data_IF_684297912436
#
_entry.id   IF_684297912436
#
_cell.length_a   1.000
_cell.length_b   1.000
_cell.length_c   1.000
_cell.angle_alpha   90.00
_cell.angle_beta   90.00
_cell.angle_gamma   90.00
#
_symmetry.space_group_name_H-M   'P 1'
#
loop_
_entity.id
_entity.type
_entity.pdbx_description
1 polymer ?
#
# COMPACT_ATOMS: atom_id res chain seq x y z
N UNK A 1 33.44 67.52 36.98
CA UNK A 1 32.28 66.96 36.01
C UNK A 1 32.17 66.83 34.62
N UNK A 2 32.73 68.28 34.26
CA UNK A 2 32.35 68.55 32.15
C UNK A 2 33.30 67.36 31.59
N UNK A 3 34.35 66.68 32.28
CA UNK A 3 35.31 65.59 31.35
C UNK A 3 35.07 64.71 31.59
N UNK A 4 34.26 63.84 32.51
CA UNK A 4 33.62 62.81 32.88
C UNK A 4 32.25 63.04 31.87
N UNK A 5 31.51 63.94 31.24
CA UNK A 5 30.49 63.81 30.42
C UNK A 5 30.85 63.42 29.23
N UNK A 6 31.95 64.32 28.93
CA UNK A 6 32.46 64.23 27.11
C UNK A 6 32.85 62.89 27.01
N UNK A 7 33.57 62.62 28.05
CA UNK A 7 33.93 60.80 28.05
C UNK A 7 32.81 59.46 27.52
N UNK A 8 31.94 60.02 28.01
CA UNK A 8 30.73 59.19 28.18
C UNK A 8 29.81 59.45 27.05
N UNK A 9 30.23 60.51 26.17
CA UNK A 9 29.18 60.56 25.14
C UNK A 9 30.19 60.42 24.09
N UNK A 10 31.34 60.27 23.75
CA UNK A 10 32.18 59.26 23.30
C UNK A 10 32.01 57.86 23.21
N UNK A 11 32.04 57.05 24.59
CA UNK A 11 31.67 56.17 24.37
C UNK A 11 30.12 55.88 24.31
N UNK A 12 29.37 56.53 23.53
CA UNK A 12 28.06 56.44 23.77
C UNK A 12 28.01 56.29 21.55
N UNK A 13 28.86 56.38 20.98
CA UNK A 13 28.79 56.67 19.80
C UNK A 13 29.22 55.70 19.07
N UNK A 14 29.64 54.44 19.85
CA UNK A 14 30.20 53.51 18.62
C UNK A 14 29.05 52.34 18.39
N UNK A 15 28.41 53.42 17.66
CA UNK A 15 27.40 52.73 16.63
C UNK A 15 28.20 51.39 15.75
N UNK A 16 27.05 50.15 16.45
CA UNK A 16 27.23 49.32 15.73
C UNK A 16 26.81 49.28 14.44
N UNK A 17 27.75 49.28 13.57
CA UNK A 17 27.58 49.37 12.01
C UNK A 17 27.07 48.06 11.89
N UNK A 18 25.87 47.57 12.49
CA UNK A 18 24.97 46.33 11.56
C UNK A 18 25.74 46.78 10.07
N UNK A 19 26.74 45.85 9.36
CA UNK A 19 26.62 45.49 8.02
C UNK A 19 25.22 44.96 7.90
N UNK A 20 24.85 45.72 6.92
CA UNK A 20 23.54 45.47 5.90
C UNK A 20 24.04 44.14 5.27
N UNK A 21 23.34 43.44 4.82
CA UNK A 21 23.50 42.03 4.01
C UNK A 21 22.77 41.42 3.44
N UNK A 22 22.76 41.19 2.33
CA UNK A 22 21.80 40.27 1.63
C UNK A 22 22.04 38.94 2.14
N UNK A 23 21.06 38.69 2.01
CA UNK A 23 20.94 36.25 2.83
C UNK A 23 20.04 36.27 1.86
N UNK A 24 20.13 34.73 1.99
CA UNK A 24 19.29 34.22 1.52
C UNK A 24 19.26 32.66 2.22
N UNK A 25 17.70 32.23 1.51
CA UNK A 25 17.90 30.65 1.89
C UNK A 25 16.86 30.02 0.73
N UNK A 26 17.47 28.75 0.68
CA UNK A 26 16.23 27.93 -0.19
C UNK A 26 15.31 27.13 0.17
N UNK A 27 14.03 26.77 -0.37
CA UNK A 27 13.00 26.04 0.51
C UNK A 27 13.46 24.17 0.18
N UNK A 28 15.07 24.00 -0.27
CA UNK A 28 15.68 22.61 -0.72
C UNK A 28 16.86 22.34 -0.61
N UNK A 29 17.81 22.50 0.04
CA UNK A 29 19.27 22.04 -0.90
C UNK A 29 19.38 20.81 -1.71
N UNK A 30 19.02 19.80 -1.15
CA UNK A 30 18.85 18.94 -2.19
C UNK A 30 17.42 18.46 -2.24
N UNK A 31 17.08 18.17 -3.64
CA UNK A 31 15.42 17.41 -4.27
C UNK A 31 16.00 16.51 -5.07
N UNK A 32 14.96 15.42 -4.74
CA UNK A 32 14.88 13.97 -5.72
C UNK A 32 14.07 13.92 -6.09
N UNK A 33 14.37 13.18 -8.22
CA UNK A 33 13.35 13.22 -8.87
C UNK A 33 12.91 11.80 -8.36
N UNK A 34 13.09 10.93 -7.62
CA UNK A 34 13.11 9.45 -8.19
C UNK A 34 13.50 8.99 -9.12
N UNK A 35 12.47 8.44 -9.66
CA UNK A 35 12.38 7.58 -10.94
C UNK A 35 12.26 8.87 -12.65
N UNK A 36 12.73 8.75 -13.24
CA UNK A 36 12.54 9.50 -14.68
C UNK A 36 12.91 8.82 -15.44
N UNK A 37 11.62 9.14 -16.48
CA UNK A 37 11.74 8.75 -17.90
C UNK A 37 12.93 8.84 -18.92
N UNK A 38 13.26 7.98 -19.55
CA UNK A 38 14.66 8.39 -20.57
C UNK A 38 14.24 9.44 -21.88
N UNK A 39 14.66 10.56 -21.53
CA UNK A 39 14.60 11.59 -22.97
C UNK A 39 13.27 12.50 -22.59
N UNK A 40 12.78 12.49 -21.23
CA UNK A 40 11.66 13.31 -20.73
C UNK A 40 12.24 14.31 -19.84
N UNK A 41 12.41 15.34 -20.27
CA UNK A 41 12.79 16.52 -19.17
C UNK A 41 12.02 17.19 -18.08
N UNK A 42 12.89 16.74 -16.50
CA UNK A 42 12.40 17.71 -15.43
C UNK A 42 12.63 18.87 -15.25
N UNK A 43 11.58 19.43 -14.40
CA UNK A 43 12.29 20.66 -14.02
C UNK A 43 11.90 20.94 -12.28
N UNK A 44 13.31 21.28 -11.02
CA UNK A 44 13.01 21.41 -9.92
C UNK A 44 12.52 22.98 -10.13
N UNK A 45 12.11 23.54 -9.12
CA UNK A 45 12.14 25.07 -8.62
C UNK A 45 12.51 25.20 -7.38
N UNK A 46 13.27 25.72 -6.92
CA UNK A 46 14.04 26.25 -5.44
C UNK A 46 13.35 27.89 -5.70
N UNK A 47 12.54 27.73 -4.52
CA UNK A 47 12.28 28.82 -3.92
C UNK A 47 13.50 29.75 -3.33
N UNK A 48 13.42 30.53 -3.07
CA UNK A 48 14.86 31.44 -2.95
C UNK A 48 14.06 32.45 -1.91
N UNK A 49 13.92 32.63 -0.72
CA UNK A 49 13.82 33.58 -0.06
C UNK A 49 15.08 34.91 0.86
N UNK A 50 14.75 35.76 -0.08
CA UNK A 50 15.85 36.77 0.83
C UNK A 50 15.50 36.91 2.18
N UNK A 51 16.43 36.19 3.00
CA UNK A 51 15.94 36.66 4.48
C UNK A 51 17.51 37.67 5.60
N UNK A 52 17.95 38.60 4.67
CA UNK A 52 18.85 39.98 4.73
C UNK A 52 17.70 40.91 4.77
N UNK A 53 18.18 41.37 5.18
CA UNK A 53 18.01 43.38 4.99
C UNK A 53 18.13 44.77 3.75
N UNK A 54 19.44 43.92 3.01
CA UNK A 54 19.59 44.29 1.51
C UNK A 54 18.73 43.64 0.08
N UNK A 55 18.05 44.31 -0.44
CA UNK A 55 17.70 43.83 -2.21
C UNK A 55 18.66 42.58 -2.46
N UNK A 56 18.46 41.15 -2.98
CA UNK A 56 19.12 40.42 -3.20
C UNK A 56 19.20 40.02 -4.84
N UNK A 57 20.41 40.60 -5.31
CA UNK A 57 20.64 40.09 -6.79
C UNK A 57 20.96 38.82 -7.00
N UNK A 58 20.08 37.78 -7.76
CA UNK A 58 21.04 36.58 -8.22
C UNK A 58 21.75 37.39 -9.37
N UNK A 59 23.16 37.16 -9.22
CA UNK A 59 23.83 37.55 -10.69
C UNK A 59 23.91 36.39 -11.54
N UNK A 60 24.17 35.37 -11.55
CA UNK A 60 24.18 34.33 -12.33
C UNK A 60 23.85 32.71 -11.58
N UNK A 61 23.40 32.04 -12.00
CA UNK A 61 22.89 30.63 -11.94
C UNK A 61 23.75 29.32 -12.85
N UNK A 62 24.44 28.88 -12.87
CA UNK A 62 24.89 27.67 -13.61
C UNK A 62 25.02 26.70 -13.08
N UNK A 63 24.53 25.47 -14.58
CA UNK A 63 24.63 24.02 -13.79
C UNK A 63 26.23 23.76 -14.03
N UNK A 64 26.27 22.30 -12.98
CA UNK A 64 27.74 21.61 -13.49
C UNK A 64 27.58 21.08 -14.76
N UNK A 65 26.72 20.66 -15.69
CA UNK A 65 26.67 20.08 -17.12
C UNK A 65 25.27 20.52 -17.82
N UNK A 66 26.15 20.43 -18.86
CA UNK A 66 25.10 20.98 -20.90
C UNK A 66 23.83 20.25 -20.55
N UNK A 67 23.71 18.98 -19.72
CA UNK A 67 22.56 18.62 -19.84
C UNK A 67 21.35 19.21 -18.79
N UNK A 68 21.81 20.85 -18.43
CA UNK A 68 20.88 20.82 -17.71
C UNK A 68 20.31 22.44 -17.63
N UNK A 69 19.53 23.19 -18.08
CA UNK A 69 19.37 24.34 -18.27
C UNK A 69 18.44 25.53 -17.27
N UNK A 70 19.34 26.27 -17.04
CA UNK A 70 18.84 27.13 -15.49
C UNK A 70 17.97 28.43 -16.07
N UNK A 71 16.86 28.97 -15.17
CA UNK A 71 16.41 30.22 -15.30
C UNK A 71 15.90 30.85 -14.15
N UNK A 72 15.99 31.91 -13.68
CA UNK A 72 15.94 32.53 -12.35
C UNK A 72 15.40 34.06 -12.66
N UNK A 73 15.38 34.39 -11.01
CA UNK A 73 14.54 36.16 -10.60
C UNK A 73 15.27 36.77 -10.95
N UNK A 74 15.52 37.45 -12.38
CA UNK A 74 16.64 38.57 -12.98
C UNK A 74 16.48 40.14 -11.89
N UNK A 75 15.38 40.41 -11.48
CA UNK A 75 14.92 41.58 -10.88
C UNK A 75 15.50 41.34 -9.42
N UNK A 76 15.76 42.35 -9.02
CA UNK A 76 16.45 42.52 -6.93
C UNK A 76 15.06 41.65 -6.24
N UNK A 77 15.58 41.18 -5.56
CA UNK A 77 14.36 40.32 -4.25
C UNK A 77 14.64 41.04 -3.18
N UNK A 78 13.19 41.76 -2.97
CA UNK A 78 13.32 42.80 -1.78
C UNK A 78 13.69 42.00 -0.18
N UNK A 79 13.86 42.63 0.91
CA UNK A 79 14.00 41.51 2.15
C UNK A 79 12.53 41.19 2.49
N UNK A 80 12.93 39.69 2.77
CA UNK A 80 11.88 38.93 3.13
C UNK A 80 10.43 38.43 1.77
N UNK A 81 10.90 38.92 1.08
CA UNK A 81 10.61 38.28 -0.70
C UNK A 81 11.07 37.10 -1.56
N UNK A 82 10.47 36.36 -1.95
CA UNK A 82 10.45 35.22 -2.84
C UNK A 82 11.07 35.34 -4.19
N UNK A 83 12.05 35.03 -5.02
CA UNK A 83 12.43 34.75 -6.27
C UNK A 83 12.58 33.67 -6.54
N UNK A 84 12.98 32.67 -7.28
CA UNK A 84 12.42 31.70 -8.13
C UNK A 84 14.12 30.71 -8.84
N UNK A 85 14.64 29.38 -8.75
CA UNK A 85 15.73 29.36 -9.81
C UNK A 85 14.81 28.09 -10.57
N UNK A 86 14.86 27.53 -11.40
CA UNK A 86 13.82 26.59 -12.03
C UNK A 86 15.17 25.79 -13.13
N UNK A 87 15.84 24.70 -12.83
CA UNK A 87 16.67 23.88 -13.52
C UNK A 87 15.98 22.99 -13.78
N UNK A 88 15.97 22.67 -15.38
CA UNK A 88 15.47 21.70 -16.53
C UNK A 88 17.11 20.82 -16.54
N UNK A 89 16.43 19.27 -16.13
CA UNK A 89 17.48 18.36 -16.68
C UNK A 89 16.73 17.83 -17.48
N UNK A 90 17.55 17.28 -18.78
CA UNK A 90 17.40 16.68 -19.85
C UNK A 90 17.17 15.19 -20.06
N UNK A 91 17.47 14.50 -18.97
CA UNK A 91 17.63 12.94 -18.96
C UNK A 91 17.42 12.38 -20.04
N UNK A 92 18.75 12.96 -20.65
CA UNK A 92 18.99 11.52 -22.05
C UNK A 92 20.28 10.48 -21.57
N UNK A 93 20.93 10.63 -20.31
CA UNK A 93 21.80 9.49 -19.41
C UNK A 93 21.17 8.72 -18.82
N UNK A 94 20.85 7.23 -18.88
CA UNK A 94 20.54 6.12 -18.55
C UNK A 94 20.82 5.99 -17.00
N UNK A 95 20.48 5.71 -16.13
CA UNK A 95 21.10 5.50 -14.44
C UNK A 95 21.12 7.00 -13.74
N UNK A 96 21.71 6.36 -12.55
CA UNK A 96 21.61 7.36 -11.54
C UNK A 96 22.57 8.69 -11.95
N UNK A 97 21.73 10.02 -11.21
CA UNK A 97 22.26 11.09 -12.01
C UNK A 97 22.19 11.75 -10.16
N UNK A 98 23.61 12.60 -9.58
CA UNK A 98 23.46 13.59 -9.03
C UNK A 98 23.96 15.17 -9.45
N UNK A 99 23.57 16.28 -9.54
CA UNK A 99 23.50 17.50 -10.14
C UNK A 99 23.59 18.62 -9.17
N UNK A 100 24.50 19.74 -9.96
CA UNK A 100 24.38 20.63 -8.79
C UNK A 100 24.46 21.72 -9.71
N UNK A 101 23.87 23.21 -8.97
CA UNK A 101 23.53 24.74 -9.64
C UNK A 101 24.14 25.47 -9.00
N UNK A 102 24.87 26.07 -9.08
CA UNK A 102 26.21 27.01 -8.56
C UNK A 102 24.99 27.84 -8.69
N UNK A 103 24.45 28.95 -7.59
CA UNK A 103 24.13 30.15 -7.56
C UNK A 103 24.67 31.46 -7.30
N UNK A 104 25.26 32.49 -7.90
CA UNK A 104 26.11 33.60 -7.65
C UNK A 104 25.59 34.90 -7.14
N UNK A 105 25.41 35.20 -6.12
CA UNK A 105 24.90 36.74 -6.21
C UNK A 105 25.47 37.63 -5.14
N UNK A 106 25.02 39.04 -4.85
CA UNK A 106 25.48 39.78 -3.26
C UNK A 106 25.27 39.26 -2.54
N UNK A 107 24.71 38.17 -1.92
CA UNK A 107 24.39 37.48 -0.69
C UNK A 107 25.97 37.43 0.00
N UNK A 108 25.86 36.78 1.44
CA UNK A 108 26.84 36.26 2.53
C UNK A 108 26.62 35.04 2.41
N UNK A 109 27.18 33.40 2.22
CA UNK A 109 28.18 33.51 1.07
C UNK A 109 27.82 34.21 -0.51
N UNK A 110 28.42 34.80 -1.31
CA UNK A 110 28.33 34.93 -2.77
C UNK A 110 27.78 33.55 -3.35
N UNK A 111 27.85 32.83 -3.28
CA UNK A 111 27.98 31.50 -4.06
C UNK A 111 27.76 30.22 -3.27
N UNK A 112 26.30 29.63 -3.11
CA UNK A 112 25.47 28.29 -2.67
C UNK A 112 25.64 27.44 -3.81
N UNK A 113 25.56 26.36 -3.73
CA UNK A 113 25.37 25.53 -4.51
C UNK A 113 24.00 24.85 -4.15
N UNK A 114 22.61 24.26 -4.84
CA UNK A 114 21.57 23.58 -4.92
C UNK A 114 21.98 22.36 -5.51
N UNK A 115 21.76 20.87 -4.97
CA UNK A 115 21.53 19.62 -5.59
C UNK A 115 20.08 18.79 -6.09
N UNK A 116 20.15 18.16 -7.06
CA UNK A 116 18.99 17.33 -7.40
C UNK A 116 19.38 15.77 -7.70
N UNK A 117 18.95 14.54 -7.74
CA UNK A 117 19.44 13.96 -7.71
C UNK A 117 18.26 13.18 -8.26
N UNK A 118 18.38 11.61 -8.76
CA UNK A 118 17.39 10.70 -9.72
C UNK A 118 17.69 9.55 -9.84
N UNK A 119 17.27 8.73 -10.82
CA UNK A 119 17.41 7.61 -11.41
C UNK A 119 16.73 8.31 -13.16
N UNK A 120 17.35 8.36 -13.79
CA UNK A 120 16.70 8.01 -15.29
C UNK A 120 16.51 6.12 -16.17
N UNK A 121 15.55 5.97 -16.09
CA UNK A 121 15.42 4.97 -16.80
C UNK A 121 14.37 4.74 -17.78
N UNK A 122 14.43 3.46 -18.11
CA UNK A 122 13.83 3.21 -19.80
C UNK A 122 12.33 3.64 -19.94
N UNK A 123 11.82 3.03 -19.05
CA UNK A 123 10.28 3.69 -18.64
C UNK A 123 10.08 3.01 -17.64
N UNK A 124 8.96 3.95 -16.80
CA UNK A 124 8.68 3.82 -15.44
C UNK A 124 7.57 3.00 -15.30
N UNK A 125 7.68 1.74 -14.90
CA UNK A 125 6.94 0.81 -14.38
C UNK A 125 5.90 0.86 -13.48
N UNK A 126 4.21 1.56 -13.79
CA UNK A 126 3.68 1.51 -12.78
C UNK A 126 2.60 0.04 -12.74
N UNK A 127 2.72 -0.76 -11.49
CA UNK A 127 2.35 -1.95 -10.93
C UNK A 127 1.21 -1.61 -10.20
N UNK A 128 0.38 -0.01 -9.46
CA UNK A 128 -0.41 -0.29 -8.46
C UNK A 128 -1.59 -1.06 -9.22
N UNK A 129 -1.88 -0.82 -10.55
CA UNK A 129 -3.47 -1.52 -11.29
C UNK A 129 -3.14 -3.14 -11.12
N UNK A 130 -1.95 -3.19 -11.70
CA UNK A 130 -1.91 -5.20 -11.70
C UNK A 130 -1.90 -5.64 -10.06
N UNK A 131 -0.81 -4.86 -9.66
CA UNK A 131 -0.88 -5.51 -8.39
C UNK A 131 -0.84 -4.72 -7.13
N UNK A 132 -1.81 -4.26 -6.54
CA UNK A 132 -2.22 -3.30 -5.61
C UNK A 132 -2.25 -3.26 -4.54
N UNK A 133 -1.78 -4.25 -4.07
CA UNK A 133 -1.30 -4.50 -2.60
C UNK A 133 0.46 -4.37 -2.67
N UNK A 134 0.33 -3.56 -1.15
CA UNK A 134 1.91 -3.64 -1.06
C UNK A 134 2.26 -4.07 0.55
N UNK A 135 3.52 -4.93 0.65
CA UNK A 135 4.27 -5.58 1.41
C UNK A 135 5.35 -5.37 1.77
N UNK A 136 5.51 -4.90 2.30
CA UNK A 136 7.24 -3.79 2.30
C UNK A 136 7.72 -3.26 0.90
N UNK A 137 8.28 -4.34 0.42
CA UNK A 137 9.01 -3.38 -1.26
C UNK A 137 8.41 -4.22 -2.09
N UNK A 138 7.38 -5.08 -1.74
CA UNK A 138 7.03 -6.04 -2.84
C UNK A 138 4.98 -6.11 -3.28
N UNK A 139 5.21 -6.06 -4.59
CA UNK A 139 3.65 -6.07 -4.75
C UNK A 139 3.11 -6.96 -5.47
N UNK A 140 1.81 -7.09 -4.76
CA UNK A 140 1.27 -8.85 -5.05
C UNK A 140 -0.33 -8.38 -5.54
N UNK A 141 -0.79 -9.34 -6.69
CA UNK A 141 -1.96 -8.80 -7.08
C UNK A 141 -3.48 -9.60 -6.12
N UNK A 142 -3.43 -10.25 -4.77
CA UNK A 142 -4.28 -10.70 -4.31
C UNK A 142 -4.02 -10.48 -2.66
N UNK A 143 -4.79 -9.82 -1.62
CA UNK A 143 -4.48 -9.67 -0.44
C UNK A 143 -5.00 -10.92 0.29
N UNK A 144 -6.17 -11.69 -0.34
CA UNK A 144 -6.88 -13.04 0.31
C UNK A 144 -6.50 -13.90 -0.95
N UNK A 145 -6.80 -15.37 -0.38
CA UNK A 145 -6.63 -16.37 -0.24
C UNK A 145 -8.02 -17.82 -0.62
N UNK A 146 -9.04 -17.22 -1.21
CA UNK A 146 -10.53 -17.70 -1.07
C UNK A 146 -9.93 -19.29 -2.35
N UNK A 147 -9.70 -20.50 -1.65
CA UNK A 147 -10.12 -21.43 -2.55
C UNK A 147 -11.96 -21.49 -2.83
N UNK A 148 -12.03 -22.23 -4.24
CA UNK A 148 -13.03 -22.68 -4.81
C UNK A 148 -13.86 -23.78 -3.68
N UNK A 149 -15.41 -23.79 -3.13
CA UNK A 149 -15.89 -24.92 -3.06
C UNK A 149 -15.26 -26.30 -3.94
N UNK A 150 -14.55 -27.39 -2.70
CA UNK A 150 -13.74 -28.21 -2.95
C UNK A 150 -14.32 -29.93 -2.37
N UNK A 151 -14.15 -31.03 -3.74
CA UNK A 151 -14.55 -31.75 -3.09
C UNK A 151 -12.89 -33.21 -2.55
N UNK A 152 -13.59 -34.07 -1.54
CA UNK A 152 -11.82 -34.71 -1.12
C UNK A 152 -11.66 -35.33 -2.55
N UNK A 153 -9.83 -35.46 -2.72
CA UNK A 153 -9.57 -35.61 -3.41
C UNK A 153 -8.78 -34.59 -4.79
N UNK A 154 -9.62 -33.23 -4.97
CA UNK A 154 -9.38 -32.18 -5.70
C UNK A 154 -7.95 -31.60 -4.96
N UNK A 155 -7.59 -31.16 -6.28
CA UNK A 155 -5.88 -30.29 -5.23
C UNK A 155 -5.84 -28.60 -6.07
N UNK A 156 -7.26 -27.56 -6.02
CA UNK A 156 -7.20 -26.59 -6.75
C UNK A 156 -6.18 -25.94 -6.44
N UNK A 157 -5.73 -24.96 -7.84
CA UNK A 157 -4.74 -23.75 -7.36
C UNK A 157 -5.00 -22.59 -7.62
N UNK A 158 -4.13 -21.87 -6.18
CA UNK A 158 -4.29 -20.22 -6.72
C UNK A 158 -2.95 -19.27 -7.26
N UNK A 159 -3.20 -18.85 -8.18
CA UNK A 159 -1.80 -18.11 -8.51
C UNK A 159 -1.57 -16.51 -7.72
N UNK A 160 -0.53 -16.16 -7.10
CA UNK A 160 -0.54 -15.17 -6.52
C UNK A 160 0.68 -14.28 -7.54
N UNK A 161 0.04 -13.25 -8.08
CA UNK A 161 1.42 -12.47 -8.64
C UNK A 161 2.00 -11.44 -8.24
N UNK A 162 3.55 -11.49 -8.31
CA UNK A 162 4.37 -10.49 -6.85
C UNK A 162 5.33 -9.62 -8.23
N UNK A 163 5.50 -8.91 -7.59
CA UNK A 163 6.65 -7.40 -8.05
C UNK A 163 7.26 -7.27 -7.21
N UNK A 164 8.96 -7.61 -7.49
CA UNK A 164 9.95 -6.78 -6.32
C UNK A 164 10.20 -5.49 -6.95
N UNK A 165 9.95 -4.63 -6.05
CA UNK A 165 9.98 -3.30 -5.88
C UNK A 165 11.45 -2.62 -5.67
N UNK A 166 11.80 -3.49 -5.00
CA UNK A 166 13.57 -3.35 -3.65
C UNK A 166 15.02 -3.50 -5.50
N UNK A 167 15.68 -2.91 -4.52
CA UNK A 167 16.79 -2.49 -5.03
C UNK A 167 18.11 -4.07 -4.90
N UNK A 168 17.48 -4.71 -4.19
CA UNK A 168 18.11 -5.88 -3.90
C UNK A 168 17.06 -7.37 -5.15
N UNK A 169 18.12 -8.40 -5.47
CA UNK A 169 17.47 -9.44 -5.50
C UNK A 169 16.26 -10.22 -4.20
N UNK A 170 15.20 -10.42 -4.57
CA UNK A 170 14.19 -10.79 -4.21
C UNK A 170 13.14 -12.29 -4.25
N UNK A 171 13.48 -13.72 -2.95
CA UNK A 171 13.36 -14.57 -3.03
C UNK A 171 11.71 -14.83 -2.36
N UNK A 172 10.88 -15.05 -3.50
CA UNK A 172 9.39 -15.27 -3.14
C UNK A 172 9.24 -16.56 -1.88
N UNK A 173 8.71 -15.94 -0.59
CA UNK A 173 8.60 -17.09 -0.11
C UNK A 173 7.35 -16.97 0.99
N UNK A 174 6.53 -17.71 0.92
CA UNK A 174 5.00 -17.87 2.05
C UNK A 174 5.72 -19.11 3.08
N UNK A 175 5.77 -18.12 4.23
CA UNK A 175 5.81 -18.69 5.33
C UNK A 175 4.54 -19.44 5.92
N UNK A 176 4.56 -20.19 7.16
CA UNK A 176 3.55 -20.80 8.21
C UNK A 176 2.62 -21.33 7.06
N UNK A 177 2.95 -22.06 6.37
CA UNK A 177 2.18 -22.54 5.19
C UNK A 177 1.56 -24.19 5.62
N UNK A 178 0.41 -23.97 6.06
CA UNK A 178 -0.60 -24.92 6.43
C UNK A 178 0.10 -26.46 6.00
N UNK A 179 0.08 -27.67 6.36
CA UNK A 179 0.09 -28.83 5.94
C UNK A 179 -0.52 -29.13 5.03
N UNK A 180 -1.65 -28.79 4.55
CA UNK A 180 -2.74 -28.76 2.97
C UNK A 180 -1.90 -27.98 2.20
N UNK A 181 -1.45 -26.93 2.02
CA UNK A 181 -0.92 -26.43 1.15
C UNK A 181 0.80 -26.60 0.91
N UNK A 182 0.48 -26.27 -0.69
CA UNK A 182 2.47 -26.43 -1.31
C UNK A 182 2.26 -25.15 -2.14
N UNK A 183 3.50 -24.76 -2.16
CA UNK A 183 3.98 -24.07 -3.50
C UNK A 183 5.14 -24.02 -4.12
N UNK A 184 4.88 -23.25 -5.34
CA UNK A 184 6.13 -23.33 -6.32
C UNK A 184 6.32 -21.79 -7.01
N UNK A 185 7.43 -21.35 -7.14
CA UNK A 185 7.53 -19.79 -7.43
C UNK A 185 8.75 -19.74 -8.52
N UNK A 186 7.81 -18.96 -9.36
CA UNK A 186 8.56 -19.06 -10.77
C UNK A 186 8.35 -17.47 -11.32
N UNK A 187 9.54 -16.97 -11.73
CA UNK A 187 11.26 -17.53 -11.36
C UNK A 187 11.35 -17.31 -9.91
N UNK A 188 12.62 -18.15 -9.36
CA UNK A 188 12.77 -18.54 -7.69
C UNK A 188 13.29 -17.40 -7.52
N UNK A 189 13.79 -16.31 -8.16
CA UNK A 189 14.77 -14.58 -7.69
C UNK A 189 13.92 -13.99 -8.74
N UNK A 190 13.79 -12.58 -7.99
CA UNK A 190 13.26 -11.56 -8.23
C UNK A 190 13.88 -10.65 -9.19
N UNK A 191 14.53 -9.97 -10.16
CA UNK A 191 15.09 -8.46 -10.07
C UNK A 191 14.10 -7.21 -9.71
N UNK A 192 14.73 -6.35 -9.38
CA UNK A 192 14.12 -5.27 -9.11
C UNK A 192 12.99 -4.55 -10.44
N UNK A 193 11.75 -4.41 -10.28
CA UNK A 193 10.47 -4.19 -11.66
C UNK A 193 10.36 -5.70 -11.93
N UNK A 194 10.69 -6.64 -11.53
CA UNK A 194 10.51 -7.92 -12.25
C UNK A 194 9.26 -8.44 -11.43
N UNK A 195 8.66 -9.17 -12.33
CA UNK A 195 7.43 -10.17 -12.35
C UNK A 195 7.69 -11.95 -12.10
N UNK A 196 6.82 -12.00 -11.00
CA UNK A 196 6.80 -13.60 -10.62
C UNK A 196 5.23 -13.66 -10.11
N UNK A 197 5.27 -15.50 -9.85
CA UNK A 197 4.31 -15.66 -9.98
C UNK A 197 4.71 -17.03 -8.91
N UNK A 198 3.97 -16.80 -7.63
CA UNK A 198 3.68 -17.86 -6.21
C UNK A 198 2.45 -19.03 -6.69
N UNK A 199 2.61 -20.04 -7.18
CA UNK A 199 1.53 -20.93 -7.31
C UNK A 199 1.10 -21.44 -6.08
N UNK A 200 0.07 -21.92 -5.40
CA UNK A 200 -0.51 -22.79 -4.40
C UNK A 200 -1.02 -23.33 -4.96
N UNK A 201 -0.95 -24.89 -4.30
CA UNK A 201 -1.69 -25.75 -4.60
C UNK A 201 -1.91 -26.36 -3.10
N UNK A 202 -4.08 -26.61 -3.22
CA UNK A 202 -4.63 -27.58 -2.15
C UNK A 202 -4.56 -28.51 -2.39
N UNK A 203 -3.91 -29.52 -1.44
CA UNK A 203 -4.36 -31.20 -1.20
C UNK A 203 -5.66 -31.72 -0.26
N UNK A 204 -6.32 -31.54 -0.50
CA UNK A 204 -7.99 -31.77 -0.23
C UNK A 204 -7.86 -32.88 0.66
N UNK A 205 -7.30 -33.91 0.40
CA UNK A 205 -7.10 -35.28 1.40
C UNK A 205 -6.32 -34.83 2.65
N UNK A 206 -5.59 -33.73 2.84
CA UNK A 206 -5.09 -33.22 4.08
C UNK A 206 -5.56 -32.47 5.02
N UNK A 207 -6.86 -31.96 4.40
CA UNK A 207 -8.20 -31.30 5.05
C UNK A 207 -9.02 -32.27 6.32
N UNK A 208 -8.80 -31.99 7.32
CA UNK A 208 -9.63 -33.56 7.74
C UNK A 208 -11.16 -32.82 8.77
N UNK A 209 -11.64 -31.72 8.57
CA UNK A 209 -12.70 -31.30 8.46
C UNK A 209 -13.79 -30.49 7.65
N UNK A 210 -15.10 -31.35 7.43
CA UNK A 210 -15.83 -30.79 6.37
C UNK A 210 -16.07 -29.61 6.91
N UNK A 211 -16.10 -28.65 5.86
CA UNK A 211 -17.02 -27.00 5.67
C UNK A 211 -15.94 -25.98 5.47
N UNK A 212 -16.11 -24.63 6.24
CA UNK A 212 -14.70 -23.94 6.29
C UNK A 212 -14.04 -24.47 6.72
N UNK A 213 -12.80 -24.02 6.06
CA UNK A 213 -10.93 -24.11 6.83
C UNK A 213 -10.53 -22.82 6.83
N UNK A 214 -10.05 -21.86 7.72
CA UNK A 214 -9.11 -20.36 7.85
C UNK A 214 -7.95 -20.64 8.33
N UNK A 215 -6.92 -19.88 7.50
CA UNK A 215 -5.69 -19.99 8.06
C UNK A 215 -4.82 -18.70 7.32
N UNK A 216 -4.34 -18.17 7.84
CA UNK A 216 -2.75 -17.18 7.33
C UNK A 216 -1.66 -17.69 7.06
N UNK A 217 -1.05 -17.45 5.40
CA UNK A 217 0.30 -17.13 5.55
C UNK A 217 1.10 -16.01 5.39
N UNK A 218 2.05 -16.11 5.23
CA UNK A 218 2.98 -14.71 5.62
C UNK A 218 3.93 -14.43 4.57
N UNK A 219 3.81 -13.65 3.45
CA UNK A 219 4.51 -13.14 2.52
C UNK A 219 5.92 -12.61 3.11
N UNK A 220 7.07 -12.93 3.16
CA UNK A 220 8.35 -12.61 3.64
C UNK A 220 8.66 -11.69 2.87
N UNK A 221 8.86 -10.41 3.49
CA UNK A 221 9.80 -9.36 2.79
C UNK A 221 11.09 -9.16 2.45
N UNK A 222 11.59 -10.02 3.06
CA UNK A 222 13.46 -10.53 2.57
C UNK A 222 13.86 -11.34 3.92
N UNK A 223 14.83 -12.25 3.32
CA UNK A 223 15.32 -13.30 4.49
C UNK A 223 15.48 -13.05 5.31
N UNK A 224 15.19 -14.11 6.53
CA UNK A 224 14.70 -13.70 7.70
C UNK A 224 13.83 -12.96 8.55
N UNK A 225 12.57 -12.89 7.51
CA UNK A 225 11.57 -11.85 7.73
C UNK A 225 10.56 -12.48 8.96
N UNK A 226 9.86 -11.79 9.85
CA UNK A 226 8.71 -12.27 10.56
C UNK A 226 7.46 -12.10 9.90
N UNK A 227 6.69 -13.07 10.59
CA UNK A 227 5.28 -12.59 10.32
C UNK A 227 4.17 -11.54 11.35
N UNK A 228 3.58 -11.34 10.62
CA UNK A 228 2.93 -9.97 11.40
C UNK A 228 1.98 -9.61 10.68
N UNK A 229 0.68 -8.65 11.05
CA UNK A 229 -0.31 -8.08 10.51
C UNK A 229 -0.13 -7.51 8.76
N UNK A 230 1.54 -7.02 9.03
CA UNK A 230 1.95 -6.36 7.95
C UNK A 230 2.55 -7.45 6.88
N UNK A 231 2.11 -8.40 6.78
CA UNK A 231 3.17 -9.48 5.48
C UNK A 231 1.17 -10.80 5.72
N UNK A 232 0.58 -10.46 6.41
CA UNK A 232 -0.30 -11.66 6.65
C UNK A 232 -1.11 -11.60 5.11
N UNK A 233 -1.37 -13.09 4.79
CA UNK A 233 -2.63 -13.14 3.68
C UNK A 233 -3.66 -14.48 4.30
N UNK A 234 -4.34 -14.18 4.23
CA UNK A 234 -5.72 -14.91 4.80
C UNK A 234 -5.94 -15.83 3.57
N UNK A 235 -6.36 -17.09 4.27
CA UNK A 235 -6.41 -18.14 3.24
C UNK A 235 -8.12 -18.86 3.88
N UNK A 236 -8.68 -19.10 2.55
CA UNK A 236 -10.02 -20.05 3.14
C UNK A 236 -10.39 -21.46 2.39
N UNK A 237 -10.69 -21.91 3.06
CA UNK A 237 -11.42 -22.96 1.48
C UNK A 237 -12.59 -24.09 2.24
N UNK A 238 -13.32 -24.24 1.57
CA UNK A 238 -14.50 -25.12 2.26
C UNK A 238 -14.62 -26.44 1.38
N UNK A 239 -14.58 -27.48 2.38
CA UNK A 239 -14.61 -28.79 2.22
C UNK A 239 -15.80 -29.38 2.03
N UNK A 240 -16.42 -29.83 1.07
CA UNK A 240 -17.43 -30.32 0.84
C UNK A 240 -17.57 -31.64 0.90
N UNK A 241 -18.91 -32.24 1.74
CA UNK A 241 -19.32 -33.73 1.85
C UNK A 241 -19.22 -34.51 0.43
N UNK A 242 -18.85 -35.71 0.46
CA UNK A 242 -18.77 -36.51 -0.75
C UNK A 242 -19.91 -37.09 -0.81
N UNK A 243 -21.42 -36.60 -1.90
CA UNK A 243 -22.31 -37.40 -2.22
C UNK A 243 -22.30 -38.19 -3.27
N UNK A 244 -21.15 -38.64 -4.27
CA UNK A 244 -20.62 -39.47 -4.98
C UNK A 244 -21.19 -40.85 -4.76
N UNK A 245 -21.42 -41.63 -4.09
CA UNK A 245 -21.67 -42.70 -3.57
C UNK A 245 -23.18 -42.59 -3.70
N UNK A 246 -24.10 -41.69 -3.71
CA UNK A 246 -25.37 -42.19 -3.38
C UNK A 246 -26.34 -42.43 -4.71
N UNK A 247 -27.05 -43.56 -4.58
CA UNK A 247 -27.88 -43.72 -5.18
C UNK A 247 -28.84 -43.28 -5.95
N UNK A 248 -29.20 -42.91 -6.88
CA UNK A 248 -30.92 -42.07 -7.55
C UNK A 248 -32.28 -42.09 -6.14
N UNK A 249 -32.24 -43.57 -5.72
CA UNK A 249 -33.66 -43.75 -4.75
C UNK A 249 -32.87 -42.65 -3.53
N UNK A 250 -31.82 -43.07 -3.03
CA UNK A 250 -31.28 -42.09 -2.42
C UNK A 250 -31.29 -40.65 -2.09
N UNK A 251 -30.89 -40.00 -3.33
CA UNK A 251 -31.21 -39.09 -4.07
C UNK A 251 -32.15 -38.55 -4.01
N UNK A 252 -32.92 -38.68 -4.51
CA UNK A 252 -34.58 -38.59 -4.47
C UNK A 252 -35.38 -38.44 -2.97
N UNK A 253 -35.13 -39.05 -2.21
CA UNK A 253 -35.33 -39.05 -0.79
C UNK A 253 -34.28 -38.04 0.03
N UNK A 254 -32.99 -37.45 -0.36
CA UNK A 254 -32.42 -36.45 0.35
C UNK A 254 -33.14 -35.46 1.23
N UNK A 255 -32.75 -34.51 2.25
CA UNK A 255 -33.43 -33.31 2.68
C UNK A 255 -32.91 -33.10 2.00
N UNK A 256 -33.35 -31.36 1.59
CA UNK A 256 -33.23 -30.24 0.67
C UNK A 256 -33.08 -29.08 1.28
N UNK A 257 -32.33 -28.21 1.36
CA UNK A 257 -32.44 -26.26 1.74
C UNK A 257 -33.01 -25.93 0.83
N UNK A 258 -34.03 -25.31 0.91
CA UNK A 258 -34.84 -23.92 0.61
C UNK A 258 -34.41 -22.91 1.27
N UNK A 259 -33.54 -21.71 0.68
CA UNK A 259 -33.48 -20.42 1.53
C UNK A 259 -34.50 -19.02 0.71
N UNK A 260 -34.81 -18.41 1.87
CA UNK A 260 -36.08 -17.26 1.31
C UNK A 260 -34.97 -16.07 0.72
N UNK A 261 -33.89 -16.32 1.04
CA UNK A 261 -32.66 -15.43 0.51
C UNK A 261 -31.40 -16.03 0.40
N UNK A 262 -30.96 -15.46 -0.39
CA UNK A 262 -29.22 -16.18 -0.58
C UNK A 262 -27.94 -14.75 -0.50
N UNK A 263 -28.76 -14.02 -0.78
CA UNK A 263 -28.15 -12.25 -0.31
C UNK A 263 -28.98 -11.33 0.49
N UNK A 264 -27.94 -10.87 1.73
CA UNK A 264 -28.59 -9.74 2.40
C UNK A 264 -27.99 -8.53 2.55
N UNK A 265 -28.32 -7.68 1.96
CA UNK A 265 -27.73 -6.45 2.21
C UNK A 265 -28.37 -5.22 3.20
N UNK A 266 -27.22 -4.74 4.36
CA UNK A 266 -27.53 -4.38 5.48
C UNK A 266 -27.16 -3.26 5.80
N UNK A 267 -26.83 -2.85 4.18
CA UNK A 267 -25.68 -1.24 4.18
C UNK A 267 -26.98 0.04 4.64
N UNK A 268 -27.80 -0.13 4.48
CA UNK A 268 -28.63 0.61 4.73
C UNK A 268 -29.11 0.49 6.50
N UNK A 269 -29.05 -0.17 6.73
CA UNK A 269 -28.99 0.05 8.41
C UNK A 269 -28.05 0.33 9.18
N UNK A 270 -26.71 -0.61 8.74
CA UNK A 270 -25.47 0.30 9.39
C UNK A 270 -25.21 1.40 9.02
N UNK A 271 -25.58 2.14 7.50
CA UNK A 271 -25.46 3.20 8.01
C UNK A 271 -25.74 4.14 9.15
N UNK A 272 -26.93 4.04 9.86
CA UNK A 272 -27.54 4.76 11.04
C UNK A 272 -27.89 3.34 11.97
N UNK A 273 -27.62 2.45 12.31
CA UNK A 273 -27.11 1.94 13.61
C UNK A 273 -25.84 0.86 13.62
N UNK A 274 -25.26 0.99 14.64
CA UNK A 274 -24.01 0.41 14.81
C UNK A 274 -24.20 -1.48 14.69
N UNK A 275 -25.29 -2.30 14.35
CA UNK A 275 -25.88 -3.41 14.65
C UNK A 275 -26.78 -3.47 13.37
N UNK A 276 -26.79 -4.08 12.70
CA UNK A 276 -27.66 -4.45 11.82
C UNK A 276 -28.04 -6.55 12.12
N UNK A 277 -29.49 -6.94 11.63
CA UNK A 277 -29.36 -7.95 11.97
C UNK A 277 -30.78 -8.72 10.73
N UNK A 278 -30.72 -9.25 10.34
CA UNK A 278 -31.92 -9.91 9.62
C UNK A 278 -32.19 -11.56 9.54
N UNK A 279 -33.72 -11.70 9.37
CA UNK A 279 -33.73 -13.45 9.60
C UNK A 279 -34.12 -13.99 8.06
N UNK A 280 -33.16 -14.99 8.00
CA UNK A 280 -33.40 -15.83 7.06
C UNK A 280 -34.30 -17.06 7.15
N UNK A 281 -35.26 -17.77 6.03
CA UNK A 281 -35.85 -18.83 6.94
C UNK A 281 -35.35 -19.65 5.62
N UNK A 282 -35.21 -21.08 6.68
CA UNK A 282 -34.45 -22.24 6.08
C UNK A 282 -35.41 -23.47 6.29
N UNK A 283 -35.89 -23.73 4.63
CA UNK A 283 -37.01 -25.00 4.89
C UNK A 283 -36.66 -25.87 3.81
N UNK A 284 -36.75 -27.10 5.27
CA UNK A 284 -36.37 -28.12 4.37
C UNK A 284 -37.79 -28.84 3.06
N UNK A 285 -37.43 -28.10 2.13
CA UNK A 285 -38.08 -29.03 0.75
C UNK A 285 -38.21 -30.54 0.67
N UNK A 286 -37.11 -31.20 1.09
CA UNK A 286 -36.80 -32.49 0.82
C UNK A 286 -37.37 -33.86 1.61
N UNK A 287 -37.42 -34.51 1.24
CA UNK A 287 -38.16 -36.27 1.84
C UNK A 287 -37.64 -36.58 3.08
N UNK A 288 -36.34 -36.07 3.58
CA UNK A 288 -35.88 -36.88 4.78
C UNK A 288 -35.66 -35.64 5.63
N UNK A 289 -35.84 -35.91 6.76
CA UNK A 289 -35.38 -35.28 8.19
C UNK A 289 -33.74 -34.43 7.67
N UNK A 290 -34.03 -33.08 7.24
CA UNK A 290 -32.68 -32.31 7.34
C UNK A 290 -31.65 -31.93 8.86
N UNK A 291 -30.87 -32.13 8.96
CA UNK A 291 -29.53 -31.53 9.94
C UNK A 291 -28.84 -30.83 9.77
N UNK A 292 -28.85 -29.44 10.23
CA UNK A 292 -27.75 -28.39 10.15
C UNK A 292 -26.55 -28.47 11.28
N UNK A 293 -25.51 -29.17 10.76
CA UNK A 293 -24.78 -29.60 12.33
C UNK A 293 -23.68 -28.72 12.33
N UNK A 294 -23.13 -27.69 11.16
CA UNK A 294 -22.19 -26.58 11.29
C UNK A 294 -22.99 -25.44 10.78
N UNK A 295 -22.53 -24.26 11.67
CA UNK A 295 -23.00 -22.65 10.82
C UNK A 295 -21.39 -22.64 11.15
N UNK A 296 -20.87 -21.57 9.96
CA UNK A 296 -19.52 -21.17 9.74
C UNK A 296 -19.80 -19.55 9.01
N UNK A 297 -18.73 -18.40 9.52
CA UNK A 297 -18.69 -17.31 8.96
C UNK A 297 -17.67 -17.18 8.68
N UNK A 298 -17.16 -16.35 7.61
CA UNK A 298 -15.91 -16.04 7.08
C UNK A 298 -15.36 -14.52 7.44
N UNK A 299 -16.51 -13.67 8.47
CA UNK A 299 -15.71 -12.67 8.95
C UNK A 299 -16.50 -12.51 10.28
N UNK A 300 -15.29 -12.05 11.50
CA UNK A 300 -15.66 -11.53 12.84
C UNK A 300 -16.92 -10.27 12.80
N UNK A 301 -17.16 -9.45 12.13
CA UNK A 301 -18.23 -8.87 12.13
C UNK A 301 -19.71 -9.37 12.27
N UNK A 302 -19.78 -10.84 11.38
CA UNK A 302 -20.72 -11.64 10.98
C UNK A 302 -20.90 -12.26 12.40
N UNK A 303 -22.35 -12.69 12.44
CA UNK A 303 -22.65 -14.03 13.95
C UNK A 303 -24.17 -13.83 13.42
N UNK A 304 -23.60 -15.94 13.45
CA UNK A 304 -25.31 -16.59 12.79
C UNK A 304 -26.03 -16.89 14.17
N UNK A 305 -26.92 -17.31 14.14
CA UNK A 305 -27.76 -18.31 15.12
C UNK A 305 -28.99 -18.71 14.68
N UNK A 306 -29.08 -20.15 14.45
CA UNK A 306 -29.94 -20.57 14.77
C UNK A 306 -30.84 -20.91 15.41
N UNK A 307 -32.30 -21.22 15.33
CA UNK A 307 -33.30 -21.47 16.54
C UNK A 307 -33.65 -22.94 16.56
N UNK A 308 -33.32 -23.53 15.32
CA UNK A 308 -33.75 -24.80 15.73
C UNK A 308 -32.75 -25.80 14.14
N UNK A 309 -31.89 -26.96 14.59
CA UNK A 309 -31.22 -27.32 14.05
C UNK A 309 -31.53 -28.69 12.66
N UNK A 310 -32.52 -29.22 13.22
CA UNK A 310 -33.23 -30.79 12.80
C UNK A 310 -34.58 -30.22 11.76
N UNK A 311 -34.85 -30.57 10.67
CA UNK A 311 -36.33 -29.62 10.15
C UNK A 311 -36.51 -31.30 9.56
N UNK A 312 -38.04 -31.46 10.17
CA UNK A 312 -38.90 -32.20 9.36
C UNK A 312 -39.04 -32.04 7.71
N UNK A 313 -39.39 -32.77 6.71
CA UNK A 313 -39.74 -32.74 5.88
C UNK A 313 -41.08 -31.73 6.10
N UNK A 314 -40.47 -30.19 4.95
CA UNK A 314 -41.65 -29.04 5.01
C UNK A 314 -41.63 -28.28 6.03
N UNK A 315 -40.49 -28.52 7.14
CA UNK A 315 -40.31 -27.95 7.89
C UNK A 315 -39.53 -26.52 8.02
N UNK A 316 -39.46 -25.34 8.90
CA UNK A 316 -38.64 -24.42 8.61
C UNK A 316 -38.35 -23.63 9.74
N UNK A 317 -36.92 -23.20 9.69
CA UNK A 317 -36.72 -23.06 10.64
C UNK A 317 -35.89 -20.86 10.45
N UNK A 318 -35.65 -20.21 11.59
CA UNK A 318 -35.37 -19.17 11.08
C UNK A 318 -33.27 -19.08 11.59
N UNK A 319 -32.76 -18.50 10.63
CA UNK A 319 -31.17 -18.09 10.84
C UNK A 319 -31.35 -16.84 10.86
N UNK A 320 -30.80 -16.21 12.13
CA UNK A 320 -30.53 -14.78 12.60
C UNK A 320 -29.57 -14.72 11.49
N UNK A 321 -28.72 -13.64 10.98
CA UNK A 321 -27.83 -12.70 10.59
C UNK A 321 -27.58 -11.40 11.02
N UNK A 322 -26.95 -10.86 12.06
CA UNK A 322 -26.38 -9.97 12.74
C UNK A 322 -24.76 -9.31 12.03
N UNK A 323 -24.66 -8.47 11.65
CA UNK A 323 -23.74 -7.31 11.49
C UNK A 323 -23.16 -6.67 12.61
N UNK A 324 -22.29 -6.67 12.86
CA UNK A 324 -21.59 -5.52 13.78
C UNK A 324 -20.30 -4.95 13.11
N UNK A 325 -20.94 -3.18 13.17
CA UNK A 325 -20.08 -2.19 12.86
C UNK A 325 -18.76 -2.13 13.01
N UNK A 326 -18.85 -1.94 13.89
CA UNK A 326 -17.01 -1.89 14.52
C UNK A 326 -16.14 -2.95 13.98
N UNK A 327 -16.68 -4.11 13.73
CA UNK A 327 -15.85 -5.40 13.12
C UNK A 327 -15.73 -5.23 11.89
N UNK A 328 -16.25 -4.27 11.31
CA UNK A 328 -16.10 -4.16 9.72
C UNK A 328 -15.17 -3.56 9.64
N UNK A 329 -13.80 -4.26 8.75
CA UNK A 329 -12.66 -4.25 8.66
C UNK A 329 -11.84 -4.79 9.23
N UNK A 330 -11.89 -5.23 10.11
CA UNK A 330 -10.98 -6.14 11.49
C UNK A 330 -10.89 -7.48 10.36
N UNK A 331 -9.31 -8.11 9.93
CA UNK A 331 -9.36 -9.19 9.40
C UNK A 331 -9.59 -10.45 10.65
#
# INVERSE_FOLDING_TARGET
MKRILITLYVLASVVLTAVAQARFTSNTEMYSFGQIEWKHPVTVQYTITNTGDQPLVLTEVEPDCACSVAQWTKTPIAPGAKGTVNVTFDAKALGHFQKSVAIYSNAQPNLVYLKFNGEVVQEIKDFTKTHPYLIGQIRIDKNSLDFPDIQHGEQPVIHIGVVNLSDRPYEPVLMHLPPYLQTKVEPNVLQKGEKGVITLTLNSERLTDLGLTQASVYLSRFSGDKVGDENEIPVSAILLPDFSGMTEVEKANAPAIHLSTKEVDMSAILAKKSKARQDITITNTGRSPLQINKLQVFHPAVGVNLKKSVLQPGESTRLRVTVVKKNIGKK
#
